data_IF_521393803435
#
_entry.id   IF_521393803435
#
_cell.length_a   1.000
_cell.length_b   1.000
_cell.length_c   1.000
_cell.angle_alpha   90.00
_cell.angle_beta   90.00
_cell.angle_gamma   90.00
#
_symmetry.space_group_name_H-M   'P 1'
#
loop_
_entity.id
_entity.type
_entity.pdbx_description
1 polymer ?
#
# COMPACT_ATOMS: atom_id res chain seq x y z
N UNK A 1 -11.06 11.94 33.36
CA UNK A 1 -10.31 12.52 31.89
C UNK A 1 -8.95 11.71 31.74
N UNK A 2 -9.41 10.93 32.22
CA UNK A 2 -8.10 9.54 32.03
C UNK A 2 -8.27 8.18 31.15
N UNK A 3 -9.42 8.24 30.36
CA UNK A 3 -9.52 7.35 29.99
C UNK A 3 -9.22 7.09 28.06
N UNK A 4 -8.52 8.47 28.42
CA UNK A 4 -8.83 9.03 26.73
C UNK A 4 -7.28 9.23 25.66
N UNK A 5 -6.09 8.52 26.37
CA UNK A 5 -4.82 8.64 26.44
C UNK A 5 -4.19 7.07 26.34
N UNK A 6 -5.29 6.51 26.49
CA UNK A 6 -4.97 5.08 26.49
C UNK A 6 -4.92 4.46 24.46
N UNK A 7 -5.38 4.87 23.98
CA UNK A 7 -5.79 4.40 22.41
C UNK A 7 -4.89 5.21 21.77
N UNK A 8 -3.97 6.69 21.88
CA UNK A 8 -3.21 6.93 21.44
C UNK A 8 -1.74 6.07 21.78
N UNK A 9 -1.75 5.10 22.94
CA UNK A 9 -0.70 4.20 23.16
C UNK A 9 -0.66 3.01 22.49
N UNK A 10 -1.76 2.29 22.12
CA UNK A 10 -1.68 1.08 21.33
C UNK A 10 -0.96 1.10 19.91
N UNK A 11 -0.72 2.26 19.27
CA UNK A 11 0.40 1.90 17.92
C UNK A 11 1.78 2.85 19.03
N UNK A 12 1.73 3.51 20.18
CA UNK A 12 2.87 3.73 21.46
C UNK A 12 3.59 2.56 22.02
N UNK A 13 3.27 1.43 22.29
CA UNK A 13 3.71 0.22 22.97
C UNK A 13 4.91 0.02 22.21
N UNK A 14 5.79 -0.09 22.07
CA UNK A 14 6.99 0.06 21.80
C UNK A 14 7.05 -1.51 20.66
N UNK A 15 6.42 -2.44 21.29
CA UNK A 15 6.57 -3.73 20.35
C UNK A 15 5.13 -3.52 19.20
N UNK A 16 4.08 -2.86 19.09
CA UNK A 16 2.67 -2.34 18.00
C UNK A 16 3.53 -1.56 17.25
N UNK A 17 4.69 -0.80 17.72
CA UNK A 17 5.29 0.27 16.95
C UNK A 17 6.14 -1.13 16.09
N UNK A 18 7.03 -1.83 16.61
CA UNK A 18 7.98 -3.16 16.10
C UNK A 18 7.37 -3.86 14.83
N UNK A 19 5.90 -4.38 15.05
CA UNK A 19 5.33 -5.04 14.03
C UNK A 19 5.13 -3.60 13.02
N UNK A 20 4.84 -2.80 13.18
CA UNK A 20 4.29 -1.50 11.95
C UNK A 20 5.62 -1.02 11.48
N UNK A 21 6.77 -1.15 11.83
CA UNK A 21 8.20 -0.61 11.42
C UNK A 21 8.38 -1.83 10.53
N UNK A 22 8.32 -3.02 11.15
CA UNK A 22 8.96 -4.68 9.94
C UNK A 22 7.98 -4.45 9.06
N UNK A 23 6.96 -4.41 9.13
CA UNK A 23 6.27 -4.31 7.82
C UNK A 23 6.36 -3.42 6.83
N UNK A 24 6.17 -1.99 7.16
CA UNK A 24 6.34 -0.97 6.41
C UNK A 24 8.04 -0.88 6.26
N UNK A 25 9.32 -1.38 6.76
CA UNK A 25 10.37 -1.29 6.13
C UNK A 25 10.57 -3.27 5.11
N UNK A 26 10.02 -4.22 5.56
CA UNK A 26 9.42 -5.26 4.86
C UNK A 26 9.06 -4.33 3.10
N UNK A 27 7.79 -3.98 3.30
CA UNK A 27 7.18 -3.04 1.94
C UNK A 27 7.87 -1.71 1.52
N UNK A 28 9.26 -1.43 1.73
CA UNK A 28 10.27 -0.39 1.45
C UNK A 28 11.11 -1.55 0.61
N UNK A 29 11.98 -1.97 1.39
CA UNK A 29 12.96 -3.10 0.57
C UNK A 29 12.48 -3.77 -0.77
N UNK A 30 10.92 -4.74 -0.60
CA UNK A 30 10.22 -5.19 -2.21
C UNK A 30 10.04 -4.02 -2.97
N UNK A 31 9.43 -3.03 -2.74
CA UNK A 31 9.26 -1.88 -3.45
C UNK A 31 10.31 -0.97 -4.10
N UNK A 32 11.08 -1.03 -3.41
CA UNK A 32 12.89 -0.72 -4.27
C UNK A 32 13.62 -1.82 -5.14
N UNK A 33 13.31 -2.94 -5.09
CA UNK A 33 13.58 -4.30 -5.51
C UNK A 33 14.17 -3.23 -7.05
N UNK A 34 12.85 -3.53 -7.89
CA UNK A 34 12.75 -2.75 -9.73
C UNK A 34 13.49 -1.86 -9.77
N UNK A 35 14.41 -0.73 -8.99
CA UNK A 35 15.06 0.40 -9.00
C UNK A 35 16.69 -0.18 -8.40
N UNK A 36 16.85 -1.33 -8.28
CA UNK A 36 17.70 -1.51 -7.60
C UNK A 36 18.79 -2.65 -8.82
N UNK A 37 18.16 -3.48 -9.46
CA UNK A 37 17.97 -4.50 -10.26
C UNK A 37 17.38 -3.66 -11.87
N UNK A 38 18.91 -4.53 -12.76
CA UNK A 38 18.34 -4.16 -14.00
C UNK A 38 18.28 -5.41 -14.87
N UNK A 39 18.47 -6.31 -14.53
CA UNK A 39 18.56 -7.66 -14.70
C UNK A 39 16.65 -8.18 -14.14
N UNK A 40 15.87 -8.67 -14.90
CA UNK A 40 14.68 -9.46 -14.27
C UNK A 40 14.98 -10.39 -13.72
N UNK A 41 15.94 -11.10 -14.11
CA UNK A 41 15.96 -13.29 -13.21
C UNK A 41 16.75 -12.30 -12.02
N UNK A 42 17.47 -11.49 -11.84
CA UNK A 42 18.03 -11.01 -10.64
C UNK A 42 17.13 -10.54 -9.19
N UNK A 43 15.88 -9.86 -10.17
CA UNK A 43 14.70 -9.34 -9.29
C UNK A 43 13.79 -10.55 -8.90
N UNK A 44 13.64 -11.13 -9.59
CA UNK A 44 13.37 -12.36 -9.41
C UNK A 44 13.95 -12.70 -8.33
N UNK A 45 15.28 -13.40 -8.29
CA UNK A 45 15.97 -14.33 -7.25
C UNK A 45 16.07 -13.12 -5.63
N UNK A 46 15.91 -12.02 -6.30
CA UNK A 46 16.07 -11.16 -4.71
C UNK A 46 14.03 -10.87 -4.16
N UNK A 47 13.10 -11.36 -4.82
CA UNK A 47 11.91 -11.43 -4.62
C UNK A 47 12.10 -12.97 -3.96
N UNK A 48 12.56 -13.94 -4.08
CA UNK A 48 12.59 -15.61 -3.66
C UNK A 48 12.73 -15.23 -2.22
N UNK A 49 14.43 -14.68 -2.47
CA UNK A 49 15.05 -14.43 -0.82
C UNK A 49 14.36 -14.13 0.19
N UNK A 50 13.15 -12.90 -0.59
CA UNK A 50 12.62 -12.30 0.85
C UNK A 50 11.54 -13.32 0.61
N UNK A 51 10.95 -14.19 0.34
CA UNK A 51 9.74 -15.46 0.54
C UNK A 51 10.70 -15.94 1.25
N UNK A 52 11.59 -17.00 1.02
CA UNK A 52 12.34 -17.67 1.54
C UNK A 52 12.37 -17.04 3.32
N UNK A 53 13.41 -15.79 3.48
CA UNK A 53 13.67 -14.79 4.65
C UNK A 53 12.19 -14.70 5.57
N UNK A 54 11.03 -14.59 4.90
CA UNK A 54 9.63 -14.27 5.49
C UNK A 54 9.31 -15.40 6.24
N UNK A 55 9.71 -16.86 5.17
CA UNK A 55 9.14 -18.29 5.46
C UNK A 55 9.89 -18.76 6.76
N UNK A 56 11.22 -18.22 6.49
CA UNK A 56 12.07 -18.71 7.70
C UNK A 56 11.69 -18.50 9.26
N UNK A 57 11.32 -16.74 9.10
CA UNK A 57 11.07 -16.05 10.16
C UNK A 57 10.30 -16.49 11.29
N UNK A 58 8.95 -16.85 10.16
CA UNK A 58 7.71 -17.30 10.73
C UNK A 58 7.97 -18.75 11.43
N UNK A 59 8.88 -19.24 11.11
CA UNK A 59 9.56 -20.55 11.80
C UNK A 59 10.39 -20.34 12.48
N UNK A 60 10.77 -19.03 13.04
CA UNK A 60 11.61 -18.61 14.11
C UNK A 60 13.16 -18.64 13.93
N UNK A 61 13.39 -18.87 12.92
CA UNK A 61 14.95 -18.92 12.47
C UNK A 61 15.11 -17.65 11.57
N UNK A 62 15.07 -16.71 11.48
CA UNK A 62 14.77 -15.57 10.48
C UNK A 62 16.43 -15.20 10.57
N UNK A 63 17.04 -14.97 8.86
CA UNK A 63 17.84 -14.62 8.63
C UNK A 63 18.66 -12.88 9.19
N UNK A 64 20.02 -13.07 8.84
CA UNK A 64 20.70 -12.12 9.44
C UNK A 64 20.56 -10.86 9.00
N UNK A 65 18.98 -10.35 8.36
CA UNK A 65 18.70 -9.46 7.46
C UNK A 65 17.78 -8.09 8.88
N UNK A 66 18.00 -6.98 9.13
CA UNK A 66 17.70 -6.38 9.79
C UNK A 66 15.93 -6.34 10.17
N UNK A 67 15.31 -6.19 8.87
CA UNK A 67 13.81 -6.28 8.39
C UNK A 67 13.37 -7.81 9.33
N UNK A 68 13.76 -8.78 8.75
CA UNK A 68 13.74 -10.12 9.61
C UNK A 68 13.88 -10.66 11.32
N UNK A 69 15.28 -9.73 11.21
CA UNK A 69 14.99 -9.83 12.86
C UNK A 69 14.10 -9.32 13.45
N UNK A 70 13.84 -7.57 12.92
CA UNK A 70 13.04 -7.04 13.72
C UNK A 70 11.33 -7.56 13.87
N UNK A 71 11.08 -8.55 12.44
CA UNK A 71 9.79 -9.43 11.94
C UNK A 71 9.27 -9.93 13.23
N UNK A 72 10.64 -10.87 13.41
CA UNK A 72 10.58 -11.81 14.30
C UNK A 72 10.44 -11.62 15.82
N UNK A 73 11.37 -10.11 16.19
CA UNK A 73 11.32 -10.25 17.34
C UNK A 73 9.46 -9.47 17.82
N UNK A 74 8.40 -8.59 16.69
CA UNK A 74 7.36 -8.68 16.73
C UNK A 74 6.34 -9.76 16.64
N UNK A 75 6.42 -11.04 15.92
CA UNK A 75 5.89 -11.60 15.79
C UNK A 75 6.23 -12.82 17.22
N UNK A 76 7.47 -13.01 17.60
CA UNK A 76 7.40 -13.39 19.44
C UNK A 76 6.50 -12.51 20.36
N UNK A 77 6.86 -11.24 20.14
CA UNK A 77 6.21 -10.60 21.58
C UNK A 77 4.29 -10.90 21.00
N UNK A 78 3.62 -10.69 19.68
CA UNK A 78 2.41 -11.36 19.46
C UNK A 78 2.31 -12.37 19.91
N UNK A 79 3.07 -13.58 20.21
CA UNK A 79 2.66 -15.06 20.25
C UNK A 79 2.33 -15.01 22.17
N UNK A 80 3.49 -14.08 22.98
CA UNK A 80 3.98 -13.71 24.02
C UNK A 80 2.49 -13.28 24.39
N UNK A 81 1.90 -12.03 24.28
CA UNK A 81 0.44 -11.41 24.43
C UNK A 81 -0.50 -11.93 24.27
N UNK A 82 -0.90 -12.93 23.09
CA UNK A 82 -2.03 -13.48 22.62
C UNK A 82 -1.71 -14.98 22.55
N UNK A 83 -1.43 -15.92 23.66
CA UNK A 83 -1.19 -17.49 23.66
C UNK A 83 -2.61 -17.83 22.34
N UNK A 84 -2.00 -18.30 21.50
CA UNK A 84 -3.29 -19.24 20.36
C UNK A 84 -3.31 -18.06 19.13
N UNK A 85 -2.96 -17.05 18.92
CA UNK A 85 -3.01 -16.43 17.52
C UNK A 85 -2.39 -17.08 17.01
N UNK A 86 -2.94 -17.24 15.88
CA UNK A 86 -2.51 -18.36 14.50
C UNK A 86 -1.66 -17.13 13.72
N UNK A 87 -0.47 -17.06 13.17
CA UNK A 87 0.32 -16.13 12.55
C UNK A 87 0.11 -16.82 10.86
N UNK A 88 -0.81 -17.21 10.99
CA UNK A 88 -1.00 -17.93 9.05
C UNK A 88 -1.51 -16.63 8.40
N UNK A 89 -2.48 -16.21 9.06
CA UNK A 89 -2.60 -14.64 7.91
C UNK A 89 -2.11 -14.25 7.85
N UNK A 90 -0.96 -13.94 8.78
CA UNK A 90 0.28 -13.10 8.82
C UNK A 90 0.68 -13.09 7.12
N UNK A 91 1.23 -14.26 7.30
CA UNK A 91 2.21 -15.15 6.40
C UNK A 91 1.21 -15.14 5.08
N UNK A 92 0.38 -15.53 4.95
CA UNK A 92 -0.82 -15.00 3.40
C UNK A 92 -0.69 -13.86 2.98
N UNK A 93 -0.92 -12.75 4.18
CA UNK A 93 -0.72 -11.29 3.30
C UNK A 93 1.05 -10.90 3.29
N UNK A 94 2.03 -11.51 4.17
CA UNK A 94 3.02 -11.39 3.66
C UNK A 94 3.80 -12.14 2.13
N UNK A 95 2.93 -13.16 2.10
CA UNK A 95 3.31 -14.19 0.85
C UNK A 95 2.41 -13.47 -0.29
N UNK A 96 0.86 -12.60 0.06
CA UNK A 96 0.70 -12.11 -0.63
C UNK A 96 1.39 -10.57 -1.69
N UNK A 97 1.72 -9.91 -0.39
CA UNK A 97 2.33 -8.26 -1.17
C UNK A 97 3.65 -8.80 -1.73
N UNK A 98 4.28 -9.77 -1.48
CA UNK A 98 5.86 -10.30 -2.15
C UNK A 98 5.05 -10.21 -3.67
N UNK A 99 4.14 -11.43 -3.71
CA UNK A 99 3.97 -11.80 -5.00
C UNK A 99 3.16 -10.42 -5.93
N UNK A 100 2.54 -9.84 -5.64
CA UNK A 100 1.80 -8.67 -6.24
C UNK A 100 3.24 -7.57 -6.44
N UNK A 101 4.21 -7.29 -5.87
CA UNK A 101 5.05 -6.88 -6.07
C UNK A 101 6.21 -7.09 -7.41
N UNK A 102 6.33 -8.68 -7.03
CA UNK A 102 7.06 -9.12 -8.22
C UNK A 102 6.51 -9.36 -9.39
N UNK A 103 4.99 -9.40 -9.43
CA UNK A 103 4.16 -9.15 -10.60
C UNK A 103 4.48 -7.80 -11.12
N UNK A 104 4.27 -7.28 -10.86
CA UNK A 104 4.07 -5.47 -11.61
C UNK A 104 6.17 -5.52 -11.74
N UNK A 105 7.22 -6.15 -10.96
CA UNK A 105 8.39 -5.44 -10.64
C UNK A 105 9.29 -5.02 -11.83
N UNK A 106 8.46 -5.90 -13.74
CA UNK A 106 9.14 -4.88 -14.49
C UNK A 106 8.41 -4.44 -15.25
N UNK A 107 7.85 -3.78 -14.67
CA UNK A 107 6.79 -1.97 -15.25
C UNK A 107 5.26 -2.91 -16.27
N UNK A 108 5.19 -4.34 -15.69
CA UNK A 108 4.20 -4.70 -16.82
C UNK A 108 2.69 -3.89 -16.38
N UNK A 109 2.38 -3.42 -17.79
CA UNK A 109 1.41 -2.30 -17.43
C UNK A 109 -0.12 -3.07 -16.75
N UNK A 110 -0.84 -2.12 -16.66
CA UNK A 110 -2.28 -2.03 -16.09
C UNK A 110 -3.75 -2.44 -17.21
N UNK A 111 -4.11 -3.84 -17.68
CA UNK A 111 -4.89 -3.73 -18.77
C UNK A 111 -6.24 -2.58 -18.72
N UNK A 112 -6.50 -2.46 -17.72
CA UNK A 112 -7.60 -2.15 -17.45
C UNK A 112 -7.39 -1.33 -15.52
N UNK A 113 -8.61 -0.61 -14.96
CA UNK A 113 -8.81 0.27 -14.09
C UNK A 113 -8.80 -1.19 -12.78
N UNK A 114 -9.89 -2.14 -12.79
CA UNK A 114 -9.53 -3.37 -11.76
C UNK A 114 -8.50 -4.09 -11.81
N UNK A 115 -7.59 -4.10 -12.66
CA UNK A 115 -6.04 -4.38 -12.45
C UNK A 115 -5.30 -3.55 -11.92
N UNK A 116 -5.60 -2.13 -11.85
CA UNK A 116 -5.16 -1.40 -10.80
C UNK A 116 -5.58 -1.29 -9.24
N UNK A 117 -6.72 -1.51 -9.22
CA UNK A 117 -7.39 -1.72 -7.98
C UNK A 117 -6.88 -2.92 -7.55
N UNK A 118 -6.82 -4.48 -8.18
CA UNK A 118 -6.18 -5.16 -7.30
C UNK A 118 -4.75 -5.45 -6.98
N UNK A 119 -3.90 -4.65 -8.14
CA UNK A 119 -2.81 -4.14 -7.12
C UNK A 119 -2.42 -3.63 -6.48
N UNK A 120 -3.54 -2.78 -6.15
CA UNK A 120 -3.14 -1.42 -4.84
C UNK A 120 -4.19 -2.42 -3.88
N UNK A 121 -5.01 -3.41 -4.08
CA UNK A 121 -5.70 -3.98 -2.97
C UNK A 121 -4.69 -5.09 -2.26
N UNK A 122 -4.00 -5.89 -3.14
CA UNK A 122 -2.74 -6.58 -3.26
C UNK A 122 -1.56 -6.17 -2.43
N UNK A 123 -1.27 -4.89 -2.78
CA UNK A 123 -0.14 -4.16 -2.05
C UNK A 123 -0.30 -3.32 -0.95
N UNK A 124 -1.17 -1.96 -0.91
CA UNK A 124 -1.93 -1.24 0.07
C UNK A 124 -2.83 -1.48 1.08
N UNK A 125 -3.83 -2.26 1.10
CA UNK A 125 -5.01 -2.61 1.79
C UNK A 125 -4.01 -3.59 2.34
N UNK A 126 -3.61 -4.30 1.60
CA UNK A 126 -2.93 -5.85 2.42
C UNK A 126 -2.28 -5.32 3.74
N UNK A 127 -1.09 -3.87 3.47
CA UNK A 127 -0.04 -3.35 4.32
C UNK A 127 -1.20 -3.35 5.33
N UNK A 128 -2.56 -2.75 5.55
CA UNK A 128 -3.48 -2.55 6.56
C UNK A 128 -4.15 -3.73 7.53
N UNK A 129 -4.26 -4.77 6.42
CA UNK A 129 -4.71 -6.23 6.81
C UNK A 129 -3.34 -6.62 8.09
N UNK A 130 -2.30 -6.68 7.29
CA UNK A 130 -0.89 -6.93 8.14
C UNK A 130 -1.13 -6.15 9.40
N UNK A 131 -1.34 -4.93 9.46
CA UNK A 131 -1.24 -4.09 10.62
C UNK A 131 -2.23 -4.73 11.52
N UNK A 132 -3.70 -4.88 11.45
CA UNK A 132 -4.45 -5.34 11.96
C UNK A 132 -4.47 -6.55 12.55
N UNK A 133 -3.70 -7.65 11.39
CA UNK A 133 -3.08 -9.23 12.48
C UNK A 133 -2.15 -9.02 13.29
N UNK A 134 -1.02 -8.35 13.33
CA UNK A 134 -0.36 -7.45 14.29
C UNK A 134 -0.96 -7.47 15.73
N UNK A 135 -1.94 -6.25 15.32
CA UNK A 135 -3.15 -5.69 16.88
C UNK A 135 -3.89 -6.34 16.92
N UNK A 136 -3.98 -8.31 17.06
CA UNK A 136 -4.92 -8.66 16.94
C UNK A 136 -6.73 -8.56 16.62
N UNK A 137 -6.90 -7.40 15.25
CA UNK A 137 -7.78 -7.21 15.05
C UNK A 137 -8.43 -7.56 14.02
N UNK A 138 -9.60 -8.24 14.47
CA UNK A 138 -10.08 -8.98 13.89
C UNK A 138 -11.52 -8.18 13.35
N UNK A 139 -11.96 -7.85 12.37
CA UNK A 139 -13.18 -6.91 12.37
C UNK A 139 -13.57 -6.98 10.68
N UNK A 140 -14.48 -6.83 9.73
CA UNK A 140 -14.78 -7.15 8.76
C UNK A 140 -14.99 -5.86 8.52
N UNK A 141 -15.60 -4.85 9.54
CA UNK A 141 -15.84 -3.35 9.19
C UNK A 141 -14.74 -2.56 9.10
N UNK A 142 -13.07 -2.94 9.91
CA UNK A 142 -12.02 -2.64 9.89
C UNK A 142 -11.47 -2.99 8.29
N UNK A 143 -11.37 -4.34 7.93
CA UNK A 143 -11.10 -4.63 6.83
C UNK A 143 -11.64 -3.84 5.49
N UNK A 144 -12.82 -3.71 5.96
CA UNK A 144 -13.55 -3.34 4.64
C UNK A 144 -12.95 -2.13 4.33
N UNK A 145 -13.09 -1.03 5.37
CA UNK A 145 -12.44 0.30 5.49
C UNK A 145 -10.94 0.33 5.31
N UNK A 146 -10.27 -0.55 5.58
CA UNK A 146 -8.83 -1.06 4.56
C UNK A 146 -8.61 -1.32 3.34
N UNK A 147 -9.36 -1.86 2.66
CA UNK A 147 -9.81 -2.17 1.30
C UNK A 147 -9.75 -0.43 0.45
N UNK A 148 -10.76 0.32 0.87
CA UNK A 148 -10.84 1.28 -0.07
C UNK A 148 -10.05 2.15 -0.09
N UNK A 149 -9.71 2.20 1.69
CA UNK A 149 -8.53 3.19 1.63
C UNK A 149 -7.11 3.03 1.27
N UNK A 150 -6.92 1.74 1.06
CA UNK A 150 -5.56 1.12 0.36
C UNK A 150 -5.13 1.23 -0.64
N UNK A 151 -6.78 0.95 -1.41
CA UNK A 151 -6.93 0.94 -2.99
C UNK A 151 -6.88 2.25 -3.51
N UNK A 152 -7.03 2.93 -2.90
CA UNK A 152 -7.17 4.61 -2.85
C UNK A 152 -5.71 5.16 -2.58
N UNK A 153 -4.83 4.87 -1.91
CA UNK A 153 -3.56 5.26 -1.25
C UNK A 153 -2.86 4.44 -2.74
N UNK A 154 -3.05 3.11 -3.21
CA UNK A 154 -2.81 2.48 -4.11
C UNK A 154 -2.18 3.38 -5.36
N UNK A 155 -3.56 3.33 -5.98
CA UNK A 155 -4.15 4.16 -7.32
C UNK A 155 -2.96 5.62 -7.19
N UNK A 156 -3.03 6.37 -5.65
CA UNK A 156 -2.58 7.69 -5.43
C UNK A 156 -1.12 7.16 -5.71
N UNK A 157 -0.67 6.27 -5.13
CA UNK A 157 0.66 6.13 -5.52
C UNK A 157 1.29 5.76 -6.77
N UNK A 158 0.11 5.07 -7.36
CA UNK A 158 0.65 4.44 -9.37
C UNK A 158 1.04 6.26 -9.87
N UNK A 159 -0.14 7.32 -9.81
CA UNK A 159 -0.18 8.39 -9.89
C UNK A 159 1.11 9.32 -9.82
N UNK A 160 0.67 9.24 -8.58
CA UNK A 160 2.73 10.10 -8.31
C UNK A 160 3.65 9.33 -8.91
N UNK A 161 3.65 8.23 -9.01
CA UNK A 161 4.83 7.32 -9.19
C UNK A 161 5.02 7.94 -11.17
N UNK A 162 3.85 7.99 -11.72
CA UNK A 162 4.04 8.41 -13.29
C UNK A 162 5.32 8.98 -13.61
N UNK A 163 5.77 10.34 -12.93
CA UNK A 163 6.43 11.14 -13.68
C UNK A 163 7.92 10.57 -13.55
N UNK A 164 8.01 9.45 -12.54
CA UNK A 164 9.50 9.14 -11.60
C UNK A 164 9.93 7.70 -12.39
N UNK A 165 8.66 7.47 -13.30
CA UNK A 165 8.95 6.03 -14.13
C UNK A 165 8.59 6.32 -15.54
N UNK A 166 8.19 7.47 -16.09
CA UNK A 166 8.01 7.49 -17.38
C UNK A 166 9.48 8.45 -17.57
N UNK A 167 10.22 8.99 -16.64
CA UNK A 167 11.47 9.98 -16.87
C UNK A 167 12.22 9.24 -15.48
N UNK A 168 12.82 8.06 -15.51
CA UNK A 168 14.00 8.14 -14.71
C UNK A 168 14.90 8.47 -14.95
N UNK A 169 15.77 8.50 -13.74
CA UNK A 169 16.63 9.03 -13.52
C UNK A 169 18.02 8.58 -13.86
N UNK A 170 19.35 8.90 -14.74
CA UNK A 170 20.11 8.05 -14.61
C UNK A 170 20.47 7.42 -14.08
N UNK A 171 21.09 5.91 -14.63
CA UNK A 171 21.42 4.44 -14.10
C UNK A 171 22.69 4.97 -12.89
N UNK A 172 22.61 4.25 -12.00
CA UNK A 172 23.96 4.88 -11.06
C UNK A 172 25.27 4.04 -11.42
N UNK A 173 26.56 4.56 -11.67
CA UNK A 173 27.76 3.76 -11.93
C UNK A 173 28.87 3.06 -11.21
N UNK A 174 28.34 3.10 -10.31
CA UNK A 174 28.89 2.37 -8.96
C UNK A 174 28.27 0.54 -9.06
N UNK A 175 28.20 0.11 -10.00
CA UNK A 175 27.29 -1.44 -9.82
C UNK A 175 29.15 -2.15 -9.72
N UNK A 176 28.84 -2.72 -8.24
CA UNK A 176 29.91 -3.90 -8.82
C UNK A 176 29.31 -5.05 -9.08
N UNK A 177 28.26 -5.16 -9.49
CA UNK A 177 27.42 -6.21 -10.04
C UNK A 177 27.72 -6.16 -11.43
N UNK A 178 28.14 -6.03 -12.50
CA UNK A 178 28.55 -5.37 -13.88
C UNK A 178 28.78 -7.03 -14.53
N UNK A 179 29.83 -7.69 -13.89
CA UNK A 179 30.21 -8.75 -14.43
C UNK A 179 28.95 -9.74 -13.81
N UNK A 180 28.71 -10.10 -13.35
CA UNK A 180 27.75 -11.07 -13.01
C UNK A 180 26.22 -10.92 -13.62
N UNK A 181 25.46 -9.46 -14.03
CA UNK A 181 24.76 -9.07 -15.17
C UNK A 181 24.87 -9.20 -16.25
N UNK A 182 26.51 -9.06 -16.84
CA UNK A 182 26.60 -9.23 -18.26
C UNK A 182 27.06 -11.18 -18.62
N UNK A 183 27.36 -11.96 -17.42
CA UNK A 183 27.11 -13.37 -17.63
C UNK A 183 25.76 -13.14 -17.90
N UNK A 184 24.79 -13.37 -17.62
CA UNK A 184 22.85 -12.93 -17.64
C UNK A 184 22.45 -13.05 -18.71
N UNK A 185 23.42 -12.55 -19.90
CA UNK A 185 23.36 -11.73 -21.10
C UNK A 185 22.50 -10.04 -20.69
N UNK A 186 22.26 -9.73 -19.52
CA UNK A 186 22.00 -8.11 -19.26
C UNK A 186 22.69 -7.17 -19.90
N UNK A 187 21.89 -6.23 -20.36
CA UNK A 187 23.26 -5.18 -20.93
C UNK A 187 23.08 -4.29 -19.47
N UNK A 188 24.36 -3.27 -18.88
CA UNK A 188 24.48 -2.15 -18.58
C UNK A 188 23.50 -1.13 -18.86
N UNK A 189 22.58 -0.96 -19.95
CA UNK A 189 21.74 0.42 -20.47
C UNK A 189 20.64 0.76 -19.38
N UNK A 190 20.80 2.15 -19.38
CA UNK A 190 19.46 2.85 -18.60
C UNK A 190 18.14 2.02 -18.31
N UNK A 191 17.65 2.14 -17.68
CA UNK A 191 15.81 2.12 -17.41
C UNK A 191 15.02 3.00 -18.74
N UNK A 192 14.76 2.23 -19.61
CA UNK A 192 13.75 2.84 -19.90
C UNK A 192 12.58 3.35 -19.58
N UNK A 193 12.26 4.73 -20.03
CA UNK A 193 10.89 5.11 -19.34
C UNK A 193 9.95 4.63 -19.88
N UNK A 194 8.80 4.28 -19.01
CA UNK A 194 7.02 3.83 -19.00
C UNK A 194 5.96 4.75 -18.47
N UNK A 195 5.01 5.08 -18.82
CA UNK A 195 3.81 5.53 -18.67
C UNK A 195 3.11 4.30 -18.06
N UNK A 196 3.01 4.18 -16.47
CA UNK A 196 1.96 3.73 -16.24
C UNK A 196 0.75 4.07 -15.34
N UNK A 197 -0.15 3.92 -16.55
CA UNK A 197 -1.54 3.98 -16.26
C UNK A 197 -2.39 2.73 -16.71
N UNK A 198 -3.51 2.48 -16.54
CA UNK A 198 -4.25 1.60 -17.48
C UNK A 198 -4.59 2.22 -18.52
N UNK A 199 -4.51 0.59 -19.28
CA UNK A 199 -4.56 0.81 -20.57
C UNK A 199 -6.17 1.29 -21.35
N UNK A 200 -7.25 0.75 -20.94
CA UNK A 200 -8.22 1.19 -21.31
C UNK A 200 -8.83 2.72 -21.04
N UNK A 201 -7.78 3.62 -19.80
CA UNK A 201 -8.03 4.75 -19.77
C UNK A 201 -6.95 5.45 -20.67
N UNK A 202 -6.11 4.96 -21.48
CA UNK A 202 -5.18 5.84 -22.06
C UNK A 202 -5.80 5.94 -23.37
N UNK A 203 -6.26 4.38 -23.49
CA UNK A 203 -7.16 4.47 -24.95
C UNK A 203 -7.82 5.41 -24.81
N UNK A 204 -8.88 5.23 -24.10
CA UNK A 204 -10.16 6.53 -23.93
C UNK A 204 -10.34 7.52 -24.03
N UNK A 205 -8.77 8.41 -23.53
CA UNK A 205 -8.81 9.19 -23.59
C UNK A 205 -7.80 9.47 -25.04
N UNK A 206 -7.32 8.92 -25.84
CA UNK A 206 -6.28 8.87 -26.94
C UNK A 206 -5.08 8.92 -26.20
N UNK A 207 -4.68 8.75 -25.24
CA UNK A 207 -2.78 9.40 -24.73
C UNK A 207 -2.24 8.01 -25.31
N UNK A 208 -0.93 8.89 -26.16
CA UNK A 208 -0.07 8.01 -27.05
C UNK A 208 1.24 7.85 -25.96
N UNK A 209 1.76 6.91 -25.79
CA UNK A 209 3.13 7.18 -24.60
C UNK A 209 4.65 7.81 -25.52
N UNK A 210 4.66 7.62 -26.65
CA UNK A 210 5.42 8.91 -27.30
C UNK A 210 5.22 10.26 -27.24
N UNK A 211 3.91 10.39 -27.37
CA UNK A 211 3.45 12.17 -27.09
C UNK A 211 4.01 12.23 -25.81
N UNK A 212 3.49 11.39 -24.11
CA UNK A 212 4.27 11.48 -23.43
C UNK A 212 5.62 12.25 -22.94
N UNK A 213 6.31 11.62 -23.91
CA UNK A 213 8.14 11.02 -23.62
C UNK A 213 8.39 12.58 -24.42
N UNK A 214 7.67 13.26 -25.38
CA UNK A 214 8.07 14.48 -26.04
C UNK A 214 7.82 15.61 -25.46
N UNK A 215 6.03 15.81 -24.85
CA UNK A 215 5.48 16.78 -24.69
C UNK A 215 5.68 16.84 -22.93
N UNK A 216 5.50 15.99 -22.10
CA UNK A 216 5.25 15.54 -21.15
C UNK A 216 4.00 15.97 -20.33
N UNK A 217 3.32 17.00 -19.63
CA UNK A 217 2.41 17.09 -19.34
C UNK A 217 1.27 17.50 -20.53
N UNK A 218 2.01 18.24 -20.81
CA UNK A 218 0.84 18.43 -22.32
C UNK A 218 0.79 17.51 -23.13
N UNK A 219 0.93 16.45 -22.99
CA UNK A 219 0.81 15.14 -24.03
C UNK A 219 -1.02 15.41 -24.29
N UNK A 220 -1.78 15.31 -25.37
CA UNK A 220 -2.76 15.31 -25.71
C UNK A 220 -3.54 14.01 -25.14
N UNK A 221 -4.76 14.52 -24.19
CA UNK A 221 -5.47 13.27 -23.28
C UNK A 221 -5.00 13.05 -22.20
N UNK A 222 -3.42 13.27 -21.85
CA UNK A 222 -2.49 12.71 -20.12
C UNK A 222 -3.31 13.54 -19.10
N UNK A 223 -4.05 14.53 -19.03
CA UNK A 223 -4.55 14.47 -17.89
C UNK A 223 -6.10 14.64 -17.60
N UNK A 224 -6.79 13.88 -19.01
CA UNK A 224 -8.05 13.62 -18.83
C UNK A 224 -7.58 11.82 -18.28
N UNK A 225 -6.76 11.13 -18.63
CA UNK A 225 -6.62 9.82 -18.22
C UNK A 225 -6.06 10.15 -16.51
N UNK A 226 -5.09 10.91 -16.21
CA UNK A 226 -5.28 11.22 -14.86
C UNK A 226 -6.48 11.39 -14.15
N UNK A 227 -7.33 12.20 -14.00
CA UNK A 227 -8.29 12.70 -13.86
C UNK A 227 -8.93 11.73 -13.89
N UNK A 228 -9.43 10.37 -14.66
CA UNK A 228 -10.62 9.55 -14.55
C UNK A 228 -9.77 8.77 -13.82
N UNK A 229 -8.38 8.16 -13.38
CA UNK A 229 -7.97 7.12 -12.44
C UNK A 229 -7.98 7.69 -10.86
N UNK A 230 -7.60 8.81 -10.86
CA UNK A 230 -8.03 10.00 -9.92
C UNK A 230 -9.03 9.93 -9.23
N UNK A 231 -10.56 10.04 -10.01
CA UNK A 231 -11.34 10.21 -9.61
C UNK A 231 -11.92 8.65 -8.83
N UNK A 232 -11.48 7.50 -9.89
CA UNK A 232 -11.81 6.21 -8.96
C UNK A 232 -10.82 5.83 -7.31
N UNK A 233 -10.04 6.79 -7.39
CA UNK A 233 -9.10 7.01 -6.32
C UNK A 233 -9.92 7.23 -4.90
N UNK A 234 -10.59 8.84 -5.67
CA UNK A 234 -11.47 9.17 -4.50
C UNK A 234 -12.66 8.70 -4.67
N UNK A 235 -13.35 8.50 -4.94
CA UNK A 235 -14.51 7.74 -5.20
C UNK A 235 -14.28 6.41 -3.64
N UNK A 236 -13.21 5.59 -3.94
CA UNK A 236 -12.84 5.10 -2.63
C UNK A 236 -12.44 5.39 -1.32
N UNK A 237 -12.42 7.00 -1.49
CA UNK A 237 -12.27 7.57 -0.17
C UNK A 237 -13.67 8.18 0.35
N UNK A 238 -14.76 8.30 -0.82
CA UNK A 238 -16.19 8.58 -0.61
C UNK A 238 -16.74 7.57 -0.08
N UNK A 239 -16.45 6.04 -0.44
CA UNK A 239 -17.05 5.23 0.18
C UNK A 239 -17.01 4.95 1.36
N UNK A 240 -15.44 5.17 1.64
CA UNK A 240 -14.97 4.63 3.18
C UNK A 240 -15.38 5.35 4.03
N UNK A 241 -15.84 7.28 3.80
CA UNK A 241 -16.43 8.49 4.47
C UNK A 241 -17.51 7.99 4.53
N UNK A 242 -18.92 7.42 3.86
CA UNK A 242 -19.41 6.87 3.94
C UNK A 242 -20.47 5.48 5.09
N UNK A 243 -19.49 4.71 4.51
CA UNK A 243 -19.23 3.36 5.33
C UNK A 243 -18.98 3.68 6.76
N UNK A 244 -17.84 4.43 7.11
CA UNK A 244 -17.09 5.25 8.48
C UNK A 244 -18.35 6.04 8.83
N UNK A 245 -19.56 6.68 8.67
CA UNK A 245 -20.59 7.55 9.23
C UNK A 245 -22.13 6.63 9.30
N UNK A 246 -22.19 5.81 8.75
CA UNK A 246 -23.14 4.31 8.74
C UNK A 246 -22.91 3.85 9.80
N UNK A 247 -21.66 3.12 9.84
CA UNK A 247 -20.90 2.28 10.95
C UNK A 247 -20.61 3.10 12.57
N UNK A 248 -20.83 4.00 12.18
CA UNK A 248 -20.80 5.28 13.57
C UNK A 248 -21.84 5.27 14.13
N UNK A 249 -23.05 5.46 13.15
CA UNK A 249 -24.64 5.35 13.40
C UNK A 249 -25.30 4.47 14.14
N UNK A 250 -24.27 2.99 14.04
CA UNK A 250 -24.70 1.76 14.47
C UNK A 250 -25.41 0.80 12.90
N UNK A 251 -25.27 1.64 11.81
CA UNK A 251 -25.99 0.62 10.20
C UNK A 251 -24.82 0.00 9.73
N UNK A 252 -25.00 -0.42 9.17
CA UNK A 252 -24.28 -1.52 8.43
C UNK A 252 -23.67 -1.13 7.64
N UNK A 253 -22.22 -1.16 6.77
CA UNK A 253 -21.36 -0.62 5.90
C UNK A 253 -22.34 -0.17 4.82
N UNK A 254 -23.39 -0.60 4.18
CA UNK A 254 -24.02 -0.24 3.32
C UNK A 254 -24.06 -0.81 2.05
N UNK A 255 -22.73 -1.62 2.01
CA UNK A 255 -23.08 -2.86 0.78
C UNK A 255 -21.69 -3.90 1.57
N UNK A 256 -22.16 -4.94 0.61
CA UNK A 256 -21.39 -6.35 0.96
C UNK A 256 -19.70 -5.68 1.10
N UNK A 257 -18.97 -6.83 1.60
CA UNK A 257 -17.48 -6.81 1.47
C UNK A 257 -17.32 -7.45 0.44
N UNK A 258 -16.46 -7.37 -0.75
CA UNK A 258 -15.90 -7.70 -1.90
C UNK A 258 -15.16 -9.13 -1.43
N UNK A 259 -14.37 -8.84 -0.54
CA UNK A 259 -13.33 -9.84 -0.02
C UNK A 259 -13.36 -10.73 1.08
N UNK A 260 -14.92 -10.52 1.58
CA UNK A 260 -15.65 -11.80 2.66
C UNK A 260 -15.20 -12.77 2.22
N UNK A 261 -14.70 -14.05 3.11
CA UNK A 261 -14.39 -14.75 3.03
C UNK A 261 -13.46 -15.58 1.88
N UNK A 262 -12.55 -14.64 1.29
CA UNK A 262 -11.14 -14.77 0.54
C UNK A 262 -9.99 -15.13 1.75
N UNK A 263 -9.04 -15.86 1.15
CA UNK A 263 -8.22 -16.32 1.63
C UNK A 263 -7.31 -15.02 2.41
N UNK A 264 -7.11 -14.98 4.10
CA UNK A 264 -7.01 -13.99 4.81
C UNK A 264 -7.93 -13.60 5.94
N UNK A 265 -9.25 -13.20 5.10
CA UNK A 265 -10.45 -12.52 5.69
C UNK A 265 -11.14 -14.00 6.14
N UNK A 266 -11.18 -14.43 7.37
CA UNK A 266 -11.56 -15.22 7.94
C UNK A 266 -12.54 -14.59 9.34
N UNK A 267 -13.30 -14.13 10.09
CA UNK A 267 -14.09 -14.21 10.60
C UNK A 267 -15.29 -14.87 11.06
N UNK A 268 -14.92 -15.12 12.35
CA UNK A 268 -16.21 -16.16 12.94
C UNK A 268 -17.07 -15.58 13.20
N UNK A 269 -18.53 -16.40 12.48
CA UNK A 269 -19.75 -15.84 13.18
C UNK A 269 -20.40 -15.35 14.46
N UNK A 270 -19.22 -16.00 15.15
CA UNK A 270 -19.70 -15.75 16.87
C UNK A 270 -19.19 -14.88 17.50
N UNK A 271 -18.51 -13.64 17.05
CA UNK A 271 -18.13 -12.56 18.01
C UNK A 271 -20.19 -11.73 17.95
N UNK A 272 -19.79 -11.65 19.83
CA UNK A 272 -21.20 -11.30 20.26
C UNK A 272 -21.06 -10.40 19.66
N UNK A 273 -22.70 -10.02 19.31
CA UNK A 273 -23.13 -8.62 18.32
C UNK A 273 -23.00 -7.12 19.65
N UNK A 274 -22.43 -7.73 20.61
CA UNK A 274 -22.20 -6.33 21.79
C UNK A 274 -20.61 -5.89 21.81
N UNK A 275 -19.65 -6.11 21.00
CA UNK A 275 -18.62 -5.06 20.56
C UNK A 275 -19.57 -4.27 18.98
N UNK A 276 -19.75 -2.94 19.54
CA UNK A 276 -20.10 -2.19 18.40
C UNK A 276 -18.91 -2.23 17.29
N UNK A 277 -19.32 -3.02 15.71
CA UNK A 277 -18.30 -2.43 14.65
C UNK A 277 -17.68 -1.33 15.29
N UNK A 278 -18.22 0.12 15.26
CA UNK A 278 -17.23 1.13 15.49
C UNK A 278 -16.61 1.05 16.45
N UNK A 279 -16.28 0.48 17.52
CA UNK A 279 -15.68 0.19 18.71
C UNK A 279 -14.38 -0.37 18.15
N UNK A 280 -14.59 -1.39 16.88
CA UNK A 280 -13.37 -2.17 16.18
C UNK A 280 -12.58 -1.26 15.08
N UNK A 281 -13.09 -0.07 14.70
CA UNK A 281 -12.84 0.38 13.71
C UNK A 281 -11.64 1.85 14.92
N UNK A 282 -12.33 1.93 15.56
CA UNK A 282 -11.94 3.30 16.65
C UNK A 282 -10.74 2.36 17.27
N UNK A 283 -10.37 1.16 17.71
CA UNK A 283 -9.40 0.30 18.07
C UNK A 283 -8.27 0.26 16.85
N UNK A 284 -8.76 0.39 15.72
CA UNK A 284 -7.82 0.40 14.43
C UNK A 284 -7.52 1.32 13.51
N UNK A 285 -8.22 2.56 14.37
CA UNK A 285 -8.45 3.66 13.45
C UNK A 285 -6.82 4.57 13.21
N UNK A 286 -6.04 4.46 13.76
CA UNK A 286 -4.57 4.83 13.70
C UNK A 286 -3.83 4.22 12.35
N UNK A 287 -4.29 3.24 11.73
CA UNK A 287 -3.49 2.12 10.83
C UNK A 287 -4.79 3.01 9.63
N UNK A 288 -6.11 2.50 9.65
CA UNK A 288 -6.78 3.83 8.30
C UNK A 288 -6.25 5.24 8.34
N UNK A 289 -5.64 5.86 9.18
CA UNK A 289 -4.93 7.02 9.21
C UNK A 289 -3.58 6.99 8.08
N UNK A 290 -3.11 5.76 7.45
CA UNK A 290 -1.94 5.95 6.08
C UNK A 290 -2.75 6.57 4.82
N UNK A 291 -4.09 6.23 4.43
CA UNK A 291 -4.73 6.70 3.72
C UNK A 291 -4.67 8.36 3.78
N UNK A 292 -4.85 9.40 4.69
CA UNK A 292 -4.65 10.20 4.53
C UNK A 292 -3.71 11.58 3.79
N UNK A 293 -2.24 10.98 3.32
CA UNK A 293 -1.43 11.78 2.63
C UNK A 293 -2.24 11.59 1.30
N UNK A 294 -2.47 10.48 0.92
CA UNK A 294 -3.63 10.33 -0.93
C UNK A 294 -4.40 11.25 -0.35
N UNK A 295 -5.56 11.19 0.03
CA UNK A 295 -6.40 12.58 0.27
C UNK A 295 -6.13 13.84 0.26
N UNK A 296 -5.16 14.14 0.35
CA UNK A 296 -4.31 15.31 0.35
C UNK A 296 -3.83 15.41 -1.00
N UNK A 297 -2.61 14.53 -1.48
CA UNK A 297 -2.16 14.78 -2.67
C UNK A 297 -3.84 14.79 -3.52
N UNK A 298 -4.52 14.39 -3.72
CA UNK A 298 -5.66 14.11 -4.63
C UNK A 298 -6.35 15.74 -4.08
N UNK A 299 -6.76 16.36 -3.61
CA UNK A 299 -6.78 17.50 -3.47
C UNK A 299 -6.01 18.85 -3.92
N UNK A 300 -4.51 18.02 -4.01
CA UNK A 300 -3.56 18.94 -4.11
C UNK A 300 -3.33 18.85 -5.98
N UNK A 301 -3.80 17.73 -6.63
CA UNK A 301 -4.04 17.41 -7.91
C UNK A 301 -4.57 18.00 -8.37
N UNK A 302 -6.01 18.18 -7.83
CA UNK A 302 -6.86 18.67 -8.47
C UNK A 302 -6.72 20.20 -8.86
N UNK A 303 -6.42 21.02 -7.69
CA UNK A 303 -5.67 22.26 -8.10
C UNK A 303 -4.66 22.60 -8.81
N UNK A 304 -4.13 21.39 -9.26
CA UNK A 304 -3.40 21.56 -10.55
C UNK A 304 -3.55 21.40 -11.70
N UNK A 305 -5.01 20.95 -11.71
CA UNK A 305 -5.69 20.55 -13.19
C UNK A 305 -4.75 18.99 -13.73
N UNK A 306 -4.94 18.02 -12.38
CA UNK A 306 -4.46 17.10 -12.99
C UNK A 306 -3.51 16.97 -13.21
N UNK A 307 -2.50 18.11 -13.45
CA UNK A 307 -1.17 17.88 -13.68
C UNK A 307 0.01 16.96 -12.76
N UNK A 308 -0.22 15.43 -13.10
CA UNK A 308 1.28 14.98 -11.80
C UNK A 308 2.37 15.58 -12.40
N UNK A 309 2.93 16.51 -13.51
CA UNK A 309 4.62 16.68 -13.72
C UNK A 309 4.53 17.98 -12.35
N UNK A 310 3.90 18.52 -12.08
CA UNK A 310 4.11 19.56 -11.34
C UNK A 310 5.03 19.50 -10.25
N UNK A 311 6.44 20.34 -10.14
CA UNK A 311 6.98 19.85 -9.20
C UNK A 311 6.35 19.89 -7.47
N UNK A 312 5.52 20.79 -7.57
CA UNK A 312 5.24 20.96 -5.88
C UNK A 312 4.16 19.91 -5.82
N UNK A 313 4.16 18.69 -6.55
CA UNK A 313 3.47 17.34 -6.67
C UNK A 313 4.21 16.20 -6.00
N UNK A 314 5.41 16.71 -5.87
CA UNK A 314 6.70 16.04 -5.13
C UNK A 314 6.91 16.56 -3.43
N UNK A 315 6.25 17.38 -3.35
CA UNK A 315 6.70 17.95 -1.75
C UNK A 315 5.21 17.37 -0.91
N UNK A 316 6.04 17.01 0.17
CA UNK A 316 5.19 16.80 1.28
C UNK A 316 4.12 18.03 1.51
N UNK A 317 2.40 18.09 1.76
CA UNK A 317 1.74 18.35 2.48
C UNK A 317 2.26 19.24 4.06
N UNK A 318 2.01 20.46 4.14
CA UNK A 318 2.90 20.82 5.33
C UNK A 318 1.59 20.95 6.31
N UNK A 319 0.37 20.78 5.86
CA UNK A 319 -0.68 20.38 6.57
C UNK A 319 -1.10 19.32 6.96
N UNK A 320 -0.20 18.26 6.83
CA UNK A 320 -0.37 16.96 7.06
C UNK A 320 -0.43 16.86 8.70
N UNK A 321 0.47 17.31 9.38
CA UNK A 321 0.49 16.89 11.04
C UNK A 321 -1.04 17.71 11.53
N UNK A 322 -1.30 18.48 11.38
CA UNK A 322 -2.82 19.61 11.77
C UNK A 322 -4.29 18.70 11.13
N UNK A 323 -3.95 18.59 10.18
CA UNK A 323 -5.23 17.27 9.64
C UNK A 323 -5.25 16.48 10.11
N UNK A 324 -3.72 15.38 10.31
CA UNK A 324 -3.57 13.83 11.02
C UNK A 324 -4.22 13.67 12.71
N UNK A 325 -3.91 15.23 13.10
CA UNK A 325 -4.56 15.20 14.68
C UNK A 325 -5.89 15.45 14.68
N UNK A 326 -6.29 16.38 13.96
CA UNK A 326 -7.68 16.13 13.56
C UNK A 326 -8.38 15.28 13.14
N UNK A 327 -8.20 14.51 12.17
CA UNK A 327 -8.48 13.29 11.82
C UNK A 327 -8.70 12.32 12.84
N UNK A 328 -7.62 12.13 13.46
CA UNK A 328 -7.47 11.28 14.40
C UNK A 328 -8.53 11.32 15.76
N UNK A 329 -8.32 12.54 16.25
CA UNK A 329 -9.39 12.95 17.35
C UNK A 329 -10.62 12.72 17.03
N UNK A 330 -11.01 13.44 15.79
CA UNK A 330 -12.48 13.15 15.10
C UNK A 330 -13.19 12.07 14.83
N UNK A 331 -11.82 10.94 14.70
CA UNK A 331 -12.31 9.91 14.00
C UNK A 331 -13.10 10.05 12.79
N UNK A 332 -12.55 10.78 11.39
CA UNK A 332 -13.32 11.38 10.83
C UNK A 332 -12.01 10.58 9.15
N UNK A 333 -13.13 10.62 8.34
CA UNK A 333 -11.92 10.15 6.76
C UNK A 333 -12.04 11.49 5.85
#
# INVERSE_FOLDING_TARGET
MSIRLEHIAQISSGMARDAYLSIRALNIELARIPDLVSNPTVGALRMQFWRDSVTRTLAGTPPKEPVAILLHTALKSLHERYPGSSTNTIKVWLMKVINAREQYMNDQPYPNMDALETYAENTYSTLSYLTFAALPLHSMAADHLASHLGKASGIVAVLRGLPLRAFPPPPNLHSNNAGFVEALGGSAGGRQGTVILPLDIMAECGVKEEEVFRLGADAPGLKDAVFKVATRANDHLITAREMLKNIKQGNDAGHDFEYDGHEGHQYTDSSPRTNSQFGDVERGFGVLMSALPARLWLEKLEKFDFDVFKPQMLTADWKLPFKAYSVFSRKVI
#
